data_IF_312418233994
#
_entry.id   IF_312418233994
#
_cell.length_a   1.000
_cell.length_b   1.000
_cell.length_c   1.000
_cell.angle_alpha   90.00
_cell.angle_beta   90.00
_cell.angle_gamma   90.00
#
_symmetry.space_group_name_H-M   'P 1'
#
loop_
_entity.id
_entity.type
_entity.pdbx_description
1 polymer ?
#
# COMPACT_ATOMS: atom_id res chain seq x y z
N UNK A 1 25.59 43.45 -60.13
CA UNK A 1 24.00 43.25 -60.20
C UNK A 1 23.58 43.21 -58.83
N UNK A 2 22.39 44.13 -58.06
CA UNK A 2 22.30 44.17 -57.40
C UNK A 2 21.81 42.54 -56.92
N UNK A 3 21.32 42.51 -55.38
CA UNK A 3 20.40 42.98 -54.12
C UNK A 3 20.40 42.24 -52.97
N UNK A 4 20.57 42.82 -51.41
CA UNK A 4 18.97 42.92 -51.17
C UNK A 4 19.53 43.27 -49.78
N UNK A 5 19.02 45.04 -49.12
CA UNK A 5 18.92 45.20 -48.06
C UNK A 5 18.26 43.91 -46.82
N UNK A 6 18.61 44.06 -46.04
CA UNK A 6 17.97 43.51 -44.78
C UNK A 6 17.65 45.04 -43.11
N UNK A 7 16.70 45.19 -43.07
CA UNK A 7 15.93 45.97 -42.81
C UNK A 7 16.10 45.62 -41.00
N UNK A 8 16.75 45.87 -40.14
CA UNK A 8 16.57 45.73 -39.21
C UNK A 8 14.97 46.81 -38.59
N UNK A 9 14.12 45.69 -38.25
CA UNK A 9 12.85 46.26 -37.74
C UNK A 9 12.56 45.81 -36.33
N UNK A 10 12.85 47.08 -35.53
CA UNK A 10 13.14 46.70 -34.14
C UNK A 10 11.08 46.07 -33.97
N UNK A 11 11.26 45.13 -33.29
CA UNK A 11 9.67 44.28 -32.46
C UNK A 11 9.84 44.54 -31.23
N UNK A 12 9.10 45.97 -30.89
CA UNK A 12 8.97 46.16 -29.20
C UNK A 12 8.09 44.86 -28.87
N UNK A 13 8.36 44.59 -27.05
CA UNK A 13 8.07 43.67 -26.56
C UNK A 13 7.16 44.52 -26.00
N UNK A 14 5.79 44.09 -26.46
CA UNK A 14 4.08 44.36 -25.52
C UNK A 14 4.62 43.28 -24.27
N UNK A 15 5.40 43.86 -23.33
CA UNK A 15 4.74 43.16 -21.93
C UNK A 15 3.16 42.93 -21.43
N UNK A 16 2.69 42.25 -21.87
CA UNK A 16 1.42 41.24 -21.23
C UNK A 16 1.78 41.64 -19.86
N UNK A 17 0.83 42.59 -19.10
CA UNK A 17 0.77 42.57 -17.95
C UNK A 17 -0.24 41.55 -17.78
N UNK A 18 0.35 40.42 -16.89
CA UNK A 18 -1.16 39.53 -16.62
C UNK A 18 -2.01 40.26 -15.38
N UNK A 19 -2.99 40.97 -15.87
CA UNK A 19 -4.03 41.38 -14.84
C UNK A 19 -4.18 40.10 -13.66
N UNK A 20 -3.92 39.71 -12.86
CA UNK A 20 -4.50 38.98 -11.98
C UNK A 20 -5.13 39.45 -11.12
N UNK A 21 -6.44 39.84 -11.68
CA UNK A 21 -8.11 40.44 -10.76
C UNK A 21 -8.40 38.98 -9.78
N UNK A 22 -7.91 39.17 -8.29
CA UNK A 22 -8.14 38.35 -7.42
C UNK A 22 -8.44 37.11 -7.62
N UNK A 23 -7.33 36.46 -6.75
CA UNK A 23 -7.24 34.74 -6.44
C UNK A 23 -8.95 34.58 -5.10
N UNK A 24 -9.82 34.61 -5.79
CA UNK A 24 -10.78 33.43 -4.63
C UNK A 24 -10.21 32.44 -3.68
N UNK A 25 -9.77 32.41 -2.87
CA UNK A 25 -8.83 31.15 -1.84
C UNK A 25 -10.30 30.36 -1.54
N UNK A 26 -11.08 29.49 -2.12
CA UNK A 26 -11.70 28.63 -1.88
C UNK A 26 -10.78 28.13 -0.43
N UNK A 27 -12.31 27.86 0.45
CA UNK A 27 -11.41 27.29 1.75
C UNK A 27 -12.50 26.30 2.12
N UNK A 28 -13.33 26.11 1.18
CA UNK A 28 -14.50 24.85 0.95
C UNK A 28 -13.88 24.16 0.94
N UNK A 29 -14.78 22.73 1.78
CA UNK A 29 -14.02 21.49 1.61
C UNK A 29 -14.49 21.12 0.10
N UNK A 30 -13.64 20.32 -0.97
CA UNK A 30 -14.15 20.20 -2.10
C UNK A 30 -14.36 18.53 -2.13
N UNK A 31 -15.66 17.93 -2.51
CA UNK A 31 -15.57 16.49 -2.62
C UNK A 31 -15.29 16.30 -3.64
N UNK A 32 -14.85 14.50 -3.17
CA UNK A 32 -13.98 13.60 -4.74
C UNK A 32 -14.85 12.76 -4.07
N UNK A 33 -15.07 11.79 -4.95
CA UNK A 33 -16.67 10.61 -5.26
C UNK A 33 -18.28 10.62 -5.01
N UNK A 34 -18.64 9.57 -5.41
CA UNK A 34 -20.22 9.96 -4.85
C UNK A 34 -20.86 9.93 -4.11
N UNK A 35 -21.29 8.66 -3.38
CA UNK A 35 -21.94 8.62 -2.27
C UNK A 35 -21.22 8.76 -1.06
N UNK A 36 -20.14 7.81 -1.33
CA UNK A 36 -18.89 7.86 -0.57
C UNK A 36 -17.72 8.81 -0.67
N UNK A 37 -17.68 9.57 0.22
CA UNK A 37 -16.81 10.71 -0.50
C UNK A 37 -15.45 11.16 0.38
N UNK A 38 -14.31 11.52 -0.10
CA UNK A 38 -13.05 12.16 0.56
C UNK A 38 -13.29 13.68 0.04
N UNK A 39 -12.90 14.43 1.63
CA UNK A 39 -13.09 15.58 1.38
C UNK A 39 -11.79 16.25 1.21
N UNK A 40 -11.28 17.14 -0.12
CA UNK A 40 -10.25 17.87 0.06
C UNK A 40 -10.28 19.23 0.69
N UNK A 41 -9.31 19.25 1.68
CA UNK A 41 -9.12 20.82 2.46
C UNK A 41 -8.67 21.78 1.75
N UNK A 42 -8.72 23.09 0.93
CA UNK A 42 -7.88 23.70 0.48
C UNK A 42 -6.95 24.29 1.61
N UNK A 43 -7.54 24.85 2.72
CA UNK A 43 -6.61 25.43 3.81
C UNK A 43 -5.18 25.10 4.16
N UNK A 44 -5.47 23.11 4.08
CA UNK A 44 -4.68 22.40 4.85
C UNK A 44 -3.69 21.89 3.57
N UNK A 45 -4.58 21.87 2.63
CA UNK A 45 -4.18 20.91 1.45
C UNK A 45 -4.18 19.33 1.93
N UNK A 46 -5.23 18.48 2.77
CA UNK A 46 -5.06 18.07 3.22
C UNK A 46 -6.55 17.10 2.48
N UNK A 47 -6.26 15.45 2.34
CA UNK A 47 -7.38 14.44 2.01
C UNK A 47 -7.95 14.35 3.37
N UNK A 48 -9.45 14.38 3.72
CA UNK A 48 -9.80 13.34 4.86
C UNK A 48 -10.76 12.24 3.96
N UNK A 49 -10.18 11.34 4.40
CA UNK A 49 -10.83 10.03 3.81
C UNK A 49 -11.85 9.30 4.82
N UNK A 50 -12.17 10.00 5.89
CA UNK A 50 -13.08 9.45 7.41
C UNK A 50 -13.91 9.64 7.18
N UNK A 51 -14.74 9.83 6.35
CA UNK A 51 -16.39 9.64 5.72
C UNK A 51 -16.65 10.61 7.22
N UNK A 52 -16.50 11.80 7.70
CA UNK A 52 -16.85 12.81 9.03
C UNK A 52 -16.43 11.93 10.22
N UNK A 53 -15.64 10.61 10.36
CA UNK A 53 -16.00 10.35 11.73
C UNK A 53 -15.07 11.27 12.79
N UNK A 54 -15.58 11.15 13.73
CA UNK A 54 -15.45 12.07 15.52
C UNK A 54 -13.85 11.82 15.91
N UNK A 55 -13.25 10.54 15.07
CA UNK A 55 -12.03 9.82 15.75
C UNK A 55 -11.07 9.96 14.37
N UNK A 56 -9.70 10.83 13.96
CA UNK A 56 -9.37 11.24 12.84
C UNK A 56 -7.60 10.59 13.33
N UNK A 57 -7.25 9.94 12.47
CA UNK A 57 -5.64 10.04 12.61
C UNK A 57 -5.34 11.33 11.74
N UNK A 58 -3.98 12.15 11.86
CA UNK A 58 -3.89 13.17 10.84
C UNK A 58 -2.57 12.39 10.66
N UNK A 59 -2.41 12.48 9.39
CA UNK A 59 -0.95 12.24 8.38
C UNK A 59 -0.49 13.00 7.85
N UNK A 60 0.49 14.19 7.97
CA UNK A 60 1.70 14.95 7.49
C UNK A 60 2.21 14.39 5.95
N UNK A 61 2.58 15.04 5.20
CA UNK A 61 3.64 14.51 4.28
C UNK A 61 4.40 15.83 3.64
N UNK A 62 5.07 15.74 2.76
CA UNK A 62 6.12 16.46 2.37
C UNK A 62 5.07 16.77 0.96
N UNK A 63 5.11 17.62 0.15
CA UNK A 63 4.69 18.03 -0.95
C UNK A 63 4.97 18.21 -1.86
N UNK A 64 6.70 18.14 -1.71
CA UNK A 64 7.46 17.76 -2.94
C UNK A 64 7.19 16.34 -3.69
N UNK A 65 6.97 16.20 -4.84
CA UNK A 65 6.29 15.22 -5.83
C UNK A 65 4.76 14.64 -5.47
N UNK A 66 4.09 15.68 -4.58
CA UNK A 66 2.76 15.17 -4.64
C UNK A 66 1.94 16.48 -4.64
N UNK A 67 -0.05 16.13 -4.70
CA UNK A 67 -0.65 17.33 -4.98
C UNK A 67 -1.36 17.62 -3.31
N UNK A 68 -0.98 17.05 -2.43
CA UNK A 68 -0.96 17.54 -0.40
C UNK A 68 -0.33 17.59 0.38
N UNK A 69 -0.20 17.97 1.81
CA UNK A 69 0.91 18.29 2.54
C UNK A 69 0.48 17.20 3.67
N UNK A 70 -0.75 16.40 3.45
CA UNK A 70 -1.24 15.29 4.01
C UNK A 70 -2.73 14.18 3.83
N UNK A 71 -2.98 13.64 5.20
CA UNK A 71 -4.55 12.84 4.68
C UNK A 71 -4.92 12.44 6.39
N UNK A 72 -6.17 12.14 6.21
CA UNK A 72 -6.59 11.95 7.32
C UNK A 72 -7.48 10.32 7.32
N UNK A 73 -7.48 9.31 8.13
CA UNK A 73 -7.89 8.22 7.67
C UNK A 73 -8.78 8.02 9.76
N UNK A 74 -10.22 6.97 9.45
CA UNK A 74 -10.70 6.67 10.83
C UNK A 74 -10.15 5.30 11.28
N UNK A 75 -9.25 5.37 12.40
CA UNK A 75 -8.45 4.09 12.58
C UNK A 75 -9.52 3.08 12.95
N UNK A 76 -10.93 3.07 13.36
CA UNK A 76 -12.09 2.00 13.81
C UNK A 76 -12.80 1.59 12.36
N UNK A 77 -12.45 2.11 10.97
CA UNK A 77 -12.65 1.73 9.75
C UNK A 77 -11.20 1.63 9.14
N UNK A 78 -10.22 1.11 9.43
CA UNK A 78 -9.16 0.62 8.99
C UNK A 78 -8.50 -0.85 9.67
N UNK A 79 -8.08 -1.30 8.59
CA UNK A 79 -6.79 -2.63 8.67
C UNK A 79 -5.85 -2.08 8.08
N UNK A 80 -4.51 -2.73 8.89
CA UNK A 80 -3.60 -2.70 8.28
C UNK A 80 -3.38 -4.08 8.09
N UNK A 81 -2.49 -4.61 6.73
CA UNK A 81 -3.13 -5.43 5.91
C UNK A 81 -1.30 -6.07 5.88
N UNK A 82 -0.91 -6.29 6.33
CA UNK A 82 0.81 -7.47 6.34
C UNK A 82 1.02 -8.25 6.05
N UNK A 83 1.43 -8.21 4.54
CA UNK A 83 1.48 -9.16 3.08
C UNK A 83 2.69 -9.96 3.53
N UNK A 84 2.82 -11.54 3.16
CA UNK A 84 3.74 -12.42 2.75
C UNK A 84 5.34 -12.33 3.75
N UNK A 85 5.04 -11.54 5.26
CA UNK A 85 5.73 -11.52 6.26
C UNK A 85 6.16 -13.14 6.51
N UNK A 86 6.55 -14.41 5.52
CA UNK A 86 6.52 -15.71 5.62
C UNK A 86 8.16 -16.04 5.40
N UNK A 87 8.60 -17.20 6.41
CA UNK A 87 9.64 -17.71 6.38
C UNK A 87 9.99 -17.77 4.86
N UNK A 88 9.36 -18.18 4.09
CA UNK A 88 9.29 -18.67 2.60
C UNK A 88 10.17 -17.52 1.45
N UNK A 89 9.55 -16.17 2.23
CA UNK A 89 9.91 -15.03 1.31
C UNK A 89 11.19 -13.81 2.51
N UNK A 90 11.34 -14.12 3.22
CA UNK A 90 12.32 -13.65 4.43
C UNK A 90 13.47 -14.20 4.65
N UNK A 91 13.36 -15.49 5.12
CA UNK A 91 14.23 -16.21 6.32
C UNK A 91 15.51 -16.17 5.38
N UNK A 92 16.93 -16.01 6.00
CA UNK A 92 17.87 -16.11 5.12
C UNK A 92 18.15 -17.26 4.33
N UNK A 93 17.37 -18.76 4.85
CA UNK A 93 17.98 -20.07 4.18
C UNK A 93 17.24 -19.76 2.91
N UNK A 94 16.20 -18.93 2.39
CA UNK A 94 15.84 -19.51 1.08
C UNK A 94 16.11 -18.30 0.23
N UNK A 95 16.22 -16.49 0.71
CA UNK A 95 16.85 -15.43 -0.32
C UNK A 95 17.34 -14.93 1.07
N UNK A 96 18.11 -14.03 0.54
CA UNK A 96 19.24 -12.60 0.49
C UNK A 96 17.79 -11.44 0.84
N UNK A 97 16.64 -11.63 1.98
CA UNK A 97 16.19 -10.21 1.15
C UNK A 97 16.09 -8.92 1.89
N UNK A 98 17.18 -8.47 1.66
CA UNK A 98 17.83 -6.81 2.57
C UNK A 98 16.28 -6.04 3.04
N UNK A 99 15.67 -5.91 1.50
CA UNK A 99 14.90 -4.65 1.93
C UNK A 99 13.62 -5.09 2.91
N UNK A 100 13.16 -6.72 2.68
CA UNK A 100 12.13 -7.32 3.67
C UNK A 100 12.58 -7.21 4.92
N UNK A 101 14.01 -7.81 4.94
CA UNK A 101 14.43 -8.01 6.65
C UNK A 101 14.59 -6.41 7.20
N UNK A 102 14.75 -5.27 6.36
CA UNK A 102 14.95 -3.43 6.53
C UNK A 102 13.74 -3.44 7.00
N UNK A 103 12.92 -3.81 6.58
CA UNK A 103 11.20 -3.26 6.42
C UNK A 103 10.32 -3.94 7.84
N UNK A 104 11.41 -4.71 8.91
CA UNK A 104 10.72 -5.91 10.17
C UNK A 104 10.52 -4.57 10.68
N UNK A 105 11.60 -4.19 10.82
CA UNK A 105 11.21 -3.00 12.69
C UNK A 105 10.44 -1.80 12.44
N UNK A 106 10.51 -1.12 11.28
CA UNK A 106 9.24 0.14 11.09
C UNK A 106 8.22 -0.68 11.32
N UNK A 107 7.73 -1.81 10.48
CA UNK A 107 6.63 -2.34 10.47
C UNK A 107 6.25 -2.78 12.01
N UNK A 108 7.37 -3.74 12.70
CA UNK A 108 6.32 -3.95 14.32
C UNK A 108 6.22 -2.42 15.31
N UNK A 109 7.16 -1.60 14.60
CA UNK A 109 6.37 0.21 15.40
C UNK A 109 4.83 0.25 14.71
N UNK A 110 4.85 -0.09 13.51
CA UNK A 110 3.35 0.09 12.90
C UNK A 110 2.22 -0.85 13.51
N UNK A 111 2.92 -1.55 13.52
CA UNK A 111 1.70 -2.96 14.05
C UNK A 111 1.29 -2.23 15.80
N UNK A 112 2.19 -2.12 16.44
CA UNK A 112 1.78 -1.23 18.22
C UNK A 112 1.43 -0.16 17.84
N UNK A 113 1.15 1.27 17.09
CA UNK A 113 0.65 2.34 17.07
C UNK A 113 -0.56 1.59 16.49
N UNK A 114 -0.98 0.46 15.55
CA UNK A 114 -1.94 0.26 14.68
C UNK A 114 -3.12 -0.27 16.42
N UNK A 115 -2.79 -1.09 16.96
CA UNK A 115 -3.02 -1.62 18.11
C UNK A 115 -3.66 -0.60 19.39
N UNK A 116 -2.84 0.59 19.45
CA UNK A 116 -3.21 1.60 20.39
C UNK A 116 -4.52 2.43 20.01
N UNK A 117 -4.62 2.51 18.32
CA UNK A 117 -5.22 3.15 18.15
C UNK A 117 -6.76 2.48 17.22
N UNK A 118 -6.68 1.62 18.14
CA UNK A 118 -7.66 0.21 17.25
C UNK A 118 -7.87 0.08 16.02
N UNK A 119 -6.71 0.24 15.55
CA UNK A 119 -6.37 -0.18 13.92
C UNK A 119 -6.27 -1.56 13.97
N UNK A 120 -7.29 -2.72 12.64
CA UNK A 120 -6.95 -3.93 12.65
C UNK A 120 -6.09 -4.39 12.33
N UNK A 121 -5.26 -5.29 12.75
CA UNK A 121 -4.35 -6.38 11.87
C UNK A 121 -4.79 -7.29 11.09
N UNK A 122 -4.66 -7.54 10.17
CA UNK A 122 -4.60 -8.59 9.05
C UNK A 122 -2.85 -9.26 8.53
N UNK A 123 -3.19 -10.73 8.98
CA UNK A 123 -2.19 -11.47 8.14
C UNK A 123 -2.62 -12.03 6.75
N UNK A 124 -1.92 -11.08 5.61
CA UNK A 124 -2.60 -11.95 4.47
C UNK A 124 -1.40 -12.65 3.91
N UNK A 125 -0.98 -13.91 3.45
CA UNK A 125 -0.08 -14.77 3.14
C UNK A 125 -0.22 -16.11 2.32
N UNK A 126 0.52 -16.21 1.73
CA UNK A 126 0.40 -17.48 0.72
C UNK A 126 0.17 -18.79 1.51
N UNK A 127 -0.97 -19.82 1.36
CA UNK A 127 -1.14 -21.07 2.20
C UNK A 127 -2.10 -21.84 0.99
N UNK A 128 -1.27 -22.68 0.02
CA UNK A 128 -2.47 -23.04 -0.54
C UNK A 128 -2.61 -24.17 -0.19
N UNK A 129 -3.52 -25.41 -0.73
CA UNK A 129 -3.75 -26.82 -1.16
C UNK A 129 -3.62 -27.17 -1.70
N UNK A 130 -3.77 -28.96 -1.80
CA UNK A 130 -4.03 -29.59 -2.88
C UNK A 130 -4.98 -29.35 -4.09
N UNK A 131 -6.46 -28.80 -3.48
CA UNK A 131 -7.27 -28.03 -4.32
C UNK A 131 -6.85 -27.00 -5.11
N UNK A 132 -6.27 -26.03 -4.48
CA UNK A 132 -5.77 -24.66 -5.31
C UNK A 132 -4.91 -25.10 -6.15
N UNK A 133 -3.83 -25.64 -5.87
CA UNK A 133 -2.64 -26.40 -6.79
C UNK A 133 -3.62 -26.88 -7.94
N UNK A 134 -4.68 -27.50 -8.18
CA UNK A 134 -4.92 -28.50 -9.36
C UNK A 134 -6.09 -27.13 -10.15
N UNK A 135 -6.46 -26.02 -9.00
CA UNK A 135 -7.08 -25.01 -10.08
C UNK A 135 -6.45 -23.74 -10.54
N UNK A 136 -4.85 -24.07 -10.03
CA UNK A 136 -3.95 -23.04 -10.38
C UNK A 136 -4.04 -22.46 -12.16
N UNK A 137 -3.89 -20.97 -11.96
CA UNK A 137 -3.43 -21.04 -13.24
C UNK A 137 -2.36 -21.19 -13.81
N UNK A 138 -1.85 -21.71 -15.03
CA UNK A 138 -0.13 -21.47 -15.80
C UNK A 138 0.72 -20.71 -14.97
N UNK A 139 -0.26 -19.14 -15.29
CA UNK A 139 0.54 -18.09 -15.60
C UNK A 139 1.28 -17.63 -13.58
N UNK A 140 0.60 -18.31 -12.91
CA UNK A 140 0.72 -18.49 -11.31
C UNK A 140 2.20 -18.78 -11.35
N UNK A 141 1.42 -20.72 -11.51
CA UNK A 141 2.17 -21.67 -11.24
C UNK A 141 4.01 -21.59 -12.16
N UNK A 142 3.93 -20.56 -13.31
CA UNK A 142 5.26 -20.55 -14.07
C UNK A 142 5.90 -19.37 -13.41
N UNK A 143 5.65 -18.44 -12.88
CA UNK A 143 6.12 -17.66 -11.53
C UNK A 143 6.68 -18.08 -10.15
N UNK A 144 6.66 -19.49 -10.55
CA UNK A 144 7.03 -20.44 -9.31
C UNK A 144 7.74 -21.62 -9.68
N UNK A 145 8.07 -21.91 -10.86
CA UNK A 145 8.54 -22.84 -11.67
C UNK A 145 10.09 -23.63 -11.51
N UNK A 146 9.84 -24.55 -10.67
CA UNK A 146 11.42 -25.44 -10.15
C UNK A 146 12.33 -25.80 -11.55
N UNK A 147 11.42 -26.12 -12.73
CA UNK A 147 12.01 -26.77 -13.70
C UNK A 147 12.74 -25.51 -14.76
N UNK A 148 12.35 -24.55 -14.74
CA UNK A 148 12.82 -23.29 -15.35
C UNK A 148 14.21 -22.84 -14.10
N UNK A 149 14.06 -23.20 -12.46
CA UNK A 149 15.64 -22.65 -11.73
C UNK A 149 15.11 -21.37 -11.26
N UNK A 150 14.18 -20.73 -11.25
CA UNK A 150 13.43 -19.48 -10.96
C UNK A 150 12.94 -19.52 -9.56
N UNK A 151 12.34 -20.78 -9.16
CA UNK A 151 11.90 -21.27 -7.28
C UNK A 151 12.04 -22.33 -6.86
N UNK A 152 11.57 -23.05 -5.82
CA UNK A 152 11.51 -24.43 -5.45
C UNK A 152 9.98 -25.13 -6.16
N UNK A 153 8.96 -24.59 -6.57
CA UNK A 153 7.77 -24.95 -7.26
C UNK A 153 6.81 -25.17 -6.32
N UNK A 154 5.72 -24.58 -6.69
CA UNK A 154 4.29 -24.08 -5.44
C UNK A 154 4.32 -26.07 -5.10
N UNK A 155 4.34 -26.31 -3.84
CA UNK A 155 3.81 -27.53 -3.09
C UNK A 155 4.56 -28.45 -3.64
N UNK A 156 6.25 -27.87 -4.14
CA UNK A 156 7.80 -28.84 -4.13
C UNK A 156 7.32 -29.07 -2.53
N UNK A 157 8.18 -30.52 -2.16
CA UNK A 157 8.76 -30.69 -1.03
C UNK A 157 9.48 -29.62 -0.76
N UNK A 158 9.72 -29.39 0.50
CA UNK A 158 11.26 -28.62 0.70
C UNK A 158 11.80 -29.23 1.90
N UNK A 159 13.50 -29.56 2.17
CA UNK A 159 14.41 -30.42 3.13
C UNK A 159 14.19 -30.07 4.39
N UNK A 160 14.54 -30.97 5.28
CA UNK A 160 14.54 -30.82 6.79
C UNK A 160 13.39 -30.45 7.55
N UNK A 161 12.57 -31.03 6.99
CA UNK A 161 10.77 -30.72 7.25
C UNK A 161 9.83 -29.34 6.99
N UNK A 162 10.94 -28.69 6.41
CA UNK A 162 10.04 -27.31 5.97
C UNK A 162 9.09 -27.39 5.83
N UNK A 163 8.60 -28.61 5.27
CA UNK A 163 6.54 -28.67 4.63
C UNK A 163 6.61 -28.77 2.99
N UNK A 164 5.93 -28.41 2.16
CA UNK A 164 5.39 -28.22 0.98
C UNK A 164 5.26 -26.96 0.57
N UNK A 165 5.84 -26.63 -0.25
CA UNK A 165 6.59 -25.04 -0.43
C UNK A 165 4.59 -24.04 -0.51
N UNK A 166 4.48 -22.99 0.01
CA UNK A 166 3.74 -22.01 0.79
C UNK A 166 2.27 -23.00 0.86
N UNK A 167 2.48 -24.36 1.62
CA UNK A 167 1.41 -24.86 1.44
C UNK A 167 0.87 -24.65 3.23
N UNK A 168 -0.17 -24.43 3.64
CA UNK A 168 -0.62 -24.31 5.23
C UNK A 168 -0.40 -25.17 5.91
N UNK A 169 0.16 -24.87 7.40
CA UNK A 169 0.68 -25.47 8.12
C UNK A 169 2.06 -25.98 8.17
N UNK A 170 2.81 -25.19 7.38
CA UNK A 170 4.30 -25.92 7.31
C UNK A 170 4.95 -24.55 7.76
N UNK A 171 5.99 -25.24 7.88
CA UNK A 171 7.07 -23.54 8.60
C UNK A 171 7.49 -22.68 7.84
N UNK A 172 7.62 -23.13 6.48
CA UNK A 172 8.27 -21.88 5.26
C UNK A 172 6.86 -21.44 4.89
N UNK A 173 5.50 -21.57 5.23
CA UNK A 173 4.40 -20.80 5.38
C UNK A 173 3.74 -20.15 6.25
N UNK A 174 4.82 -20.12 7.52
CA UNK A 174 4.55 -19.41 8.68
C UNK A 174 5.08 -18.31 8.56
N UNK A 175 4.36 -17.23 9.60
CA UNK A 175 4.75 -15.89 9.91
C UNK A 175 6.22 -16.12 10.21
N UNK A 176 7.42 -15.19 9.59
CA UNK A 176 8.53 -14.92 10.07
C UNK A 176 8.84 -14.68 11.44
N UNK A 177 9.98 -14.94 12.35
CA UNK A 177 9.90 -15.63 13.61
C UNK A 177 9.58 -13.86 14.47
N UNK A 178 10.11 -12.64 13.83
CA UNK A 178 9.92 -10.97 14.51
C UNK A 178 8.71 -10.97 14.55
N UNK A 179 7.68 -11.67 13.46
CA UNK A 179 5.62 -11.00 13.32
C UNK A 179 5.19 -12.02 14.09
N UNK A 180 5.98 -13.40 14.02
CA UNK A 180 5.01 -14.81 15.26
C UNK A 180 5.27 -14.04 16.38
N UNK A 181 5.98 -13.61 16.95
CA UNK A 181 6.49 -13.22 18.39
C UNK A 181 5.60 -12.04 18.66
N UNK A 182 5.26 -11.07 17.45
CA UNK A 182 4.29 -10.30 18.14
C UNK A 182 2.70 -10.56 17.31
N UNK A 183 2.07 -11.33 16.86
CA UNK A 183 1.32 -11.94 16.55
C UNK A 183 0.67 -12.24 18.13
N UNK A 184 -1.40 -11.34 18.30
CA UNK A 184 -1.64 -11.71 19.45
C UNK A 184 -3.03 -12.32 18.74
N UNK A 185 -4.06 -12.89 20.19
CA UNK A 185 -5.45 -13.19 19.99
C UNK A 185 -6.38 -11.97 19.28
N UNK A 186 -6.79 -12.02 18.10
CA UNK A 186 -7.60 -10.84 17.83
C UNK A 186 -7.46 -10.40 16.28
N UNK A 187 -6.05 -10.64 16.09
CA UNK A 187 -5.71 -10.47 14.70
C UNK A 187 -6.03 -11.38 14.12
N UNK A 188 -6.19 -11.24 12.45
CA UNK A 188 -6.67 -11.50 11.23
C UNK A 188 -5.91 -12.18 10.42
N UNK A 189 -6.07 -13.67 10.42
CA UNK A 189 -5.34 -14.21 8.98
C UNK A 189 -6.14 -14.57 7.86
N UNK A 190 -5.53 -14.91 6.87
CA UNK A 190 -6.11 -15.07 5.60
C UNK A 190 -4.84 -15.46 4.25
N UNK A 191 -5.53 -16.71 4.28
CA UNK A 191 -4.72 -17.44 3.21
C UNK A 191 -4.60 -16.80 1.87
N UNK A 192 -3.80 -16.49 1.16
CA UNK A 192 -4.21 -16.16 -0.51
C UNK A 192 -3.44 -17.02 -1.44
N UNK A 193 -4.08 -17.46 -2.49
CA UNK A 193 -3.33 -18.46 -3.36
C UNK A 193 -2.80 -17.89 -4.32
N UNK A 194 -2.94 -16.96 -4.84
CA UNK A 194 -2.17 -15.44 -5.73
C UNK A 194 -1.41 -14.50 -5.56
N UNK A 195 -0.91 -13.45 -6.08
CA UNK A 195 -0.17 -12.24 -5.61
C UNK A 195 -0.73 -11.46 -4.95
N UNK A 196 -1.96 -11.18 -5.34
CA UNK A 196 -2.90 -10.69 -4.75
C UNK A 196 -4.07 -11.19 -3.80
N UNK A 197 -4.85 -10.79 -2.59
CA UNK A 197 -5.44 -11.34 -1.84
C UNK A 197 -6.66 -10.87 -1.87
N UNK A 198 -6.62 -9.99 -3.14
CA UNK A 198 -8.38 -9.59 -3.61
C UNK A 198 -8.89 -9.51 -4.89
N UNK A 199 -7.87 -10.64 -5.44
CA UNK A 199 -8.28 -10.67 -6.92
C UNK A 199 -9.66 -11.42 -7.68
N UNK A 200 -10.05 -11.79 -6.14
CA UNK A 200 -11.88 -12.00 -6.41
C UNK A 200 -13.15 -12.14 -4.69
N UNK A 201 -13.86 -11.47 -5.37
CA UNK A 201 -15.07 -11.14 -4.51
C UNK A 201 -15.01 -12.59 -3.60
N UNK A 202 -14.45 -13.55 -3.54
CA UNK A 202 -14.82 -15.07 -3.20
C UNK A 202 -13.26 -15.20 -1.98
N UNK A 203 -12.68 -14.20 -2.17
CA UNK A 203 -11.38 -14.14 -1.16
C UNK A 203 -12.01 -14.18 0.02
N UNK A 204 -11.35 -14.74 1.31
CA UNK A 204 -11.92 -14.28 3.03
C UNK A 204 -11.51 -13.45 3.18
N UNK A 205 -10.56 -12.08 2.79
CA UNK A 205 -9.76 -11.38 3.14
C UNK A 205 -11.29 -9.87 2.48
N UNK A 206 -11.34 -10.60 1.21
CA UNK A 206 -12.49 -9.43 0.44
C UNK A 206 -13.90 -9.55 1.23
N UNK A 207 -14.22 -10.84 1.54
CA UNK A 207 -15.61 -11.25 2.26
C UNK A 207 -15.24 -10.72 3.64
N UNK A 208 -14.50 -10.87 4.44
CA UNK A 208 -14.28 -9.89 5.78
C UNK A 208 -14.35 -8.53 5.77
N UNK A 209 -13.57 -7.93 4.84
CA UNK A 209 -13.46 -6.25 5.02
C UNK A 209 -15.16 -5.80 4.28
N UNK A 210 -15.67 -6.28 3.15
CA UNK A 210 -16.68 -6.21 2.91
C UNK A 210 -18.03 -6.33 4.27
N UNK A 211 -17.86 -7.07 4.43
CA UNK A 211 -18.83 -7.47 5.83
C UNK A 211 -18.62 -6.96 7.30
N UNK A 212 -17.48 -6.06 7.28
CA UNK A 212 -16.83 -5.56 8.62
C UNK A 212 -16.96 -4.08 8.52
N UNK A 213 -17.60 -3.58 6.85
CA UNK A 213 -17.55 -2.14 6.40
C UNK A 213 -16.02 -1.36 6.83
N UNK A 214 -14.94 -1.45 6.73
CA UNK A 214 -14.15 -1.32 6.80
C UNK A 214 -14.00 -1.01 5.14
N UNK A 215 -12.98 0.20 5.32
CA UNK A 215 -13.15 1.51 4.02
C UNK A 215 -11.79 1.68 3.97
N UNK A 216 -10.17 2.25 4.87
CA UNK A 216 -9.10 2.53 4.66
C UNK A 216 -7.88 0.94 4.94
N UNK A 217 -7.17 0.64 4.02
CA UNK A 217 -6.44 -0.68 3.92
C UNK A 217 -5.13 0.69 3.91
N UNK A 218 -4.75 0.10 4.66
CA UNK A 218 -2.77 0.60 5.19
C UNK A 218 -2.20 -1.30 4.77
N UNK A 219 -0.94 -0.86 4.00
CA UNK A 219 -0.32 -2.01 3.29
C UNK A 219 1.31 -2.06 4.01
N UNK A 220 1.85 -3.29 4.31
CA UNK A 220 2.72 -3.30 4.73
C UNK A 220 3.32 -4.65 4.30
N UNK A 221 4.83 -5.12 4.13
CA UNK A 221 5.40 -6.52 3.64
C UNK A 221 5.69 -6.94 2.31
N UNK A 222 5.78 -7.47 1.73
CA UNK A 222 6.37 -8.16 0.35
C UNK A 222 6.15 -9.05 -0.28
N UNK A 223 6.47 -9.02 -1.83
CA UNK A 223 7.31 -7.55 -2.50
C UNK A 223 6.85 -6.42 -2.71
N UNK A 224 7.27 -5.61 -2.46
CA UNK A 224 6.02 -4.32 -2.82
C UNK A 224 5.36 -3.98 -4.67
N UNK A 225 6.38 -4.89 -5.21
CA UNK A 225 6.08 -4.01 -6.57
C UNK A 225 5.56 -5.81 -7.18
N UNK A 226 4.74 -6.54 -6.15
CA UNK A 226 4.15 -8.02 -6.48
C UNK A 226 3.24 -8.18 -5.74
N UNK A 227 3.16 -8.62 -4.47
CA UNK A 227 1.98 -9.36 -3.69
C UNK A 227 1.44 -7.62 -3.38
N UNK A 228 2.03 -7.16 -2.50
CA UNK A 228 1.96 -5.76 -2.01
C UNK A 228 1.18 -4.66 -2.91
N UNK A 229 1.91 -4.35 -3.99
CA UNK A 229 1.28 -3.70 -5.30
C UNK A 229 -0.19 -4.13 -6.06
N UNK A 230 0.20 -5.68 -6.36
CA UNK A 230 -1.10 -6.67 -6.73
C UNK A 230 -2.57 -6.32 -5.93
N UNK A 231 -2.05 -6.33 -4.82
CA UNK A 231 -3.32 -6.21 -3.58
C UNK A 231 -3.81 -5.07 -3.28
N UNK A 232 -2.90 -3.97 -3.78
CA UNK A 232 -3.30 -2.71 -3.48
C UNK A 232 -3.99 -1.84 -5.12
N UNK A 233 -3.15 -2.79 -6.16
CA UNK A 233 -4.38 -2.54 -7.37
C UNK A 233 -5.40 -3.02 -7.34
N UNK A 234 -5.54 -4.54 -6.84
CA UNK A 234 -7.16 -4.81 -6.51
C UNK A 234 -8.03 -3.97 -5.52
N UNK A 235 -7.32 -3.84 -4.65
CA UNK A 235 -8.14 -3.00 -3.32
C UNK A 235 -8.93 -1.81 -4.06
N UNK A 236 -7.69 -0.97 -4.14
CA UNK A 236 -8.19 0.03 -5.18
C UNK A 236 -9.64 0.23 -6.59
N UNK A 237 -9.33 -1.17 -7.19
CA UNK A 237 -10.35 -1.11 -8.21
C UNK A 237 -11.93 -1.39 -7.22
N UNK A 238 -11.78 -2.11 -6.37
CA UNK A 238 -12.58 -2.41 -5.75
C UNK A 238 -13.09 -1.17 -4.74
N UNK A 239 -12.63 -0.49 -5.10
CA UNK A 239 -12.99 1.04 -4.00
C UNK A 239 -12.51 1.17 -2.58
N UNK A 240 -11.60 0.52 -2.24
CA UNK A 240 -10.86 0.82 -0.81
C UNK A 240 -10.18 1.98 -0.78
N UNK A 241 -10.47 2.87 0.13
CA UNK A 241 -8.79 3.87 0.05
C UNK A 241 -7.79 3.54 0.58
N UNK A 242 -6.53 3.58 -0.15
CA UNK A 242 -4.96 2.22 -0.23
C UNK A 242 -4.50 3.25 0.02
N UNK A 243 -3.57 2.92 1.30
CA UNK A 243 -2.22 3.62 2.08
C UNK A 243 -0.86 2.76 2.35
N UNK A 244 -0.07 3.00 1.15
CA UNK A 244 1.22 1.94 1.62
C UNK A 244 2.50 2.67 2.37
N UNK A 245 2.68 1.86 3.14
CA UNK A 245 3.93 2.43 4.23
C UNK A 245 5.21 2.05 3.91
N UNK A 246 6.06 2.83 3.19
CA UNK A 246 6.70 2.49 1.92
C UNK A 246 8.40 1.79 2.94
N UNK A 247 8.69 2.24 3.52
CA UNK A 247 9.83 1.50 4.83
C UNK A 247 8.93 0.57 5.37
N UNK A 248 7.88 0.21 5.23
CA UNK A 248 7.58 -1.36 5.96
C UNK A 248 7.00 -2.10 4.65
N UNK A 249 7.88 -1.77 3.74
CA UNK A 249 7.83 -2.72 2.33
C UNK A 249 9.29 -2.86 2.26
N UNK A 250 9.42 -4.04 0.98
CA UNK A 250 10.41 -4.07 0.23
C UNK A 250 10.59 -5.10 -0.75
N UNK A 251 11.50 -5.51 -1.86
CA UNK A 251 11.49 -6.11 -2.77
C UNK A 251 12.82 -6.60 -3.07
N UNK A 252 12.77 -7.79 -3.74
CA UNK A 252 14.35 -8.09 -4.30
C UNK A 252 14.18 -7.53 -6.07
N UNK A 253 13.64 -7.17 -6.52
CA UNK A 253 12.96 -7.07 -8.18
C UNK A 253 14.03 -6.32 -8.78
N UNK A 254 14.50 -5.12 -7.74
CA UNK A 254 15.78 -4.39 -8.34
C UNK A 254 15.57 -3.10 -9.30
N UNK A 255 16.42 -2.94 -10.39
CA UNK A 255 15.93 -1.49 -11.72
C UNK A 255 14.49 -0.33 -11.08
N UNK A 256 14.77 -0.09 -9.77
CA UNK A 256 13.75 1.02 -9.70
C UNK A 256 12.75 0.33 -9.50
N UNK A 257 11.97 -1.04 -8.94
CA UNK A 257 10.68 -1.52 -8.57
C UNK A 257 9.98 -1.15 -7.79
N UNK A 258 10.76 -0.48 -6.66
CA UNK A 258 10.19 -0.38 -5.16
C UNK A 258 9.57 1.43 -5.76
N UNK A 259 10.69 2.09 -5.83
CA UNK A 259 10.54 3.83 -6.37
C UNK A 259 9.26 3.80 -7.50
N UNK A 260 9.18 2.63 -8.57
CA UNK A 260 8.24 3.02 -9.13
C UNK A 260 6.65 2.53 -8.73
N UNK A 261 7.00 1.51 -8.37
CA UNK A 261 5.60 0.89 -7.37
C UNK A 261 5.01 2.07 -6.48
N UNK A 262 5.85 2.42 -5.52
CA UNK A 262 5.52 3.33 -4.46
C UNK A 262 5.10 4.45 -5.46
N UNK A 263 5.75 5.42 -6.68
CA UNK A 263 5.20 6.69 -7.29
C UNK A 263 3.68 6.10 -8.06
N UNK A 264 3.63 4.70 -8.59
CA UNK A 264 2.58 4.85 -8.94
C UNK A 264 1.49 4.92 -8.29
N UNK A 265 1.77 3.98 -6.89
CA UNK A 265 0.47 4.08 -5.66
C UNK A 265 0.03 5.72 -5.21
N UNK A 266 1.28 6.50 -5.03
CA UNK A 266 1.18 7.83 -4.66
C UNK A 266 0.19 8.68 -5.79
N UNK A 267 0.43 8.08 -6.53
CA UNK A 267 -0.43 9.35 -7.89
C UNK A 267 -1.72 8.87 -8.34
N UNK A 268 -1.96 7.44 -8.51
CA UNK A 268 -2.69 6.68 -9.22
C UNK A 268 -3.78 5.81 -8.06
N UNK A 269 -3.53 5.48 -7.29
CA UNK A 269 -3.93 4.34 -6.25
C UNK A 269 -4.58 5.34 -4.60
N UNK A 270 -3.58 5.91 -4.70
CA UNK A 270 -4.21 6.24 -2.79
C UNK A 270 -2.84 7.10 -2.38
N UNK A 271 -2.45 6.79 -1.96
CA UNK A 271 -1.33 7.74 -0.44
C UNK A 271 -0.21 6.81 0.30
N UNK A 272 0.72 7.19 -0.03
CA UNK A 272 1.93 6.34 0.85
C UNK A 272 2.54 7.30 1.97
N UNK A 273 3.03 6.70 2.98
CA UNK A 273 3.60 7.20 3.90
C UNK A 273 4.60 6.57 4.54
N UNK A 274 5.57 7.03 5.67
CA UNK A 274 6.48 6.24 6.31
C UNK A 274 6.18 5.82 7.71
N UNK A 275 6.76 4.93 8.11
CA UNK A 275 6.32 4.46 9.38
C UNK A 275 6.47 5.50 9.76
N UNK A 276 7.68 6.37 10.54
CA UNK A 276 7.73 7.30 10.84
C UNK A 276 6.42 8.03 11.02
N UNK A 277 6.37 8.59 10.20
CA UNK A 277 4.67 9.55 9.59
C UNK A 277 3.97 9.01 10.05
N UNK A 278 3.13 7.61 9.92
CA UNK A 278 2.26 6.68 10.85
C UNK A 278 2.52 7.03 12.50
N UNK A 279 3.41 6.71 12.76
CA UNK A 279 3.83 6.79 14.20
C UNK A 279 3.72 8.04 14.96
N UNK A 280 3.92 9.03 13.81
CA UNK A 280 3.85 10.60 14.81
C UNK A 280 2.68 10.97 14.49
N UNK A 281 1.70 10.53 13.63
CA UNK A 281 0.30 11.04 13.42
C UNK A 281 0.10 11.42 14.41
N UNK A 282 -1.37 12.72 14.31
CA UNK A 282 -1.97 12.81 15.52
C UNK A 282 -3.21 12.30 15.76
N UNK A 283 -3.76 11.95 16.74
CA UNK A 283 -5.41 11.80 17.29
C UNK A 283 -5.75 12.96 17.07
N UNK A 284 -6.94 13.18 16.39
CA UNK A 284 -7.69 14.18 16.71
C UNK A 284 -9.52 13.59 17.25
N UNK A 285 -9.42 13.72 18.36
CA UNK A 285 -11.06 13.46 18.53
C UNK A 285 -11.58 14.76 19.20
N UNK A 286 -12.49 14.91 18.24
CA UNK A 286 -13.00 16.58 18.09
C UNK A 286 -12.72 17.51 17.39
N UNK A 287 -13.62 16.97 15.63
CA UNK A 287 -13.31 18.83 15.08
C UNK A 287 -14.37 19.67 15.93
N UNK A 288 -14.49 20.24 16.66
CA UNK A 288 -15.01 21.31 16.93
C UNK A 288 -14.96 22.87 16.00
N UNK A 289 -15.20 22.93 15.10
CA UNK A 289 -15.54 24.00 14.57
C UNK A 289 -14.62 24.70 13.37
N UNK A 290 -15.92 24.47 12.33
CA UNK A 290 -15.85 25.35 11.11
C UNK A 290 -18.08 25.47 10.77
#
# INVERSE_FOLDING_TARGET
MASESLVLTTTTEEQHKDVTVGTITCTAPIPFGGEEQWLYLPATKKFDLSRGSQQKMVFECDEEGRNHTGFMIDPGNSVLIVVDMQNYFVHPLYRDHAAGIAAIEPTLKVIERCRKEGIQIAWLNWGITDHDLKKMAPAIQRGFSKSLGWHVGLGAQLPDNQGRCLFKRTWNAELYDPFKAVAQPGDLYFDKTRMSGLWSEKEPLHEYLRASGKQTLLFAGVNTDQCVFGTVSDAYSYGWDCVLISDCTGTMTGRGAQELAEYQISQNMGFVTTSSAFCDAQLCEHFEGC
#
